data_IF_330470989028
#
_entry.id   IF_330470989028
#
_cell.length_a   1.000
_cell.length_b   1.000
_cell.length_c   1.000
_cell.angle_alpha   90.00
_cell.angle_beta   90.00
_cell.angle_gamma   90.00
#
_symmetry.space_group_name_H-M   'P 1'
#
loop_
_entity.id
_entity.type
_entity.pdbx_description
1 polymer ?
#
# COMPACT_ATOMS: atom_id res chain seq x y z
N UNK A 1 0.01 3.86 22.95
CA UNK A 1 0.04 4.41 21.67
C UNK A 1 1.19 5.62 21.64
N UNK A 2 1.66 6.14 21.98
CA UNK A 2 2.15 7.93 21.66
C UNK A 2 3.99 7.58 21.62
N UNK A 3 4.06 6.69 22.23
CA UNK A 3 5.50 5.78 22.08
C UNK A 3 6.21 5.18 20.76
N UNK A 4 5.04 4.92 19.96
CA UNK A 4 5.86 4.68 18.42
C UNK A 4 5.37 5.84 17.75
N UNK A 5 4.94 6.82 17.92
CA UNK A 5 5.34 8.37 17.54
C UNK A 5 6.53 8.72 17.49
N UNK A 6 7.19 8.50 19.00
CA UNK A 6 8.27 9.11 19.12
C UNK A 6 9.46 8.42 18.81
N UNK A 7 9.60 7.07 18.44
CA UNK A 7 10.51 6.24 17.97
C UNK A 7 9.48 5.95 16.74
N UNK A 8 10.12 6.72 15.66
CA UNK A 8 9.27 6.35 14.09
C UNK A 8 9.11 4.94 13.41
N UNK A 9 8.52 4.50 12.91
CA UNK A 9 7.55 3.16 12.51
C UNK A 9 9.09 2.38 11.87
N UNK A 10 10.00 2.73 11.36
CA UNK A 10 11.30 1.65 11.66
C UNK A 10 11.97 1.88 11.94
N UNK A 11 12.19 2.11 13.62
CA UNK A 11 12.90 1.44 14.87
C UNK A 11 11.91 0.13 15.33
N UNK A 12 11.13 -0.58 14.62
CA UNK A 12 10.45 -1.72 15.08
C UNK A 12 10.62 -2.74 14.32
N UNK A 13 11.39 -3.93 14.36
CA UNK A 13 11.78 -4.46 13.73
C UNK A 13 10.46 -5.98 13.06
N UNK A 14 9.91 -5.84 13.62
CA UNK A 14 8.80 -6.79 13.62
C UNK A 14 8.13 -6.28 12.34
N UNK A 15 7.73 -4.53 11.99
CA UNK A 15 7.49 -4.52 10.24
C UNK A 15 8.33 -5.18 9.55
N UNK A 16 9.30 -5.43 9.62
CA UNK A 16 10.36 -5.90 8.38
C UNK A 16 10.08 -7.25 8.18
N UNK A 17 9.65 -8.24 9.38
CA UNK A 17 9.72 -9.86 9.28
C UNK A 17 9.00 -10.11 8.42
N UNK A 18 7.90 -9.63 7.88
CA UNK A 18 6.32 -10.18 7.08
C UNK A 18 6.11 -8.56 6.26
N UNK A 19 7.06 -8.86 5.13
CA UNK A 19 6.45 -7.75 4.12
C UNK A 19 5.31 -8.09 3.26
N UNK A 20 4.58 -7.57 2.53
CA UNK A 20 3.83 -7.94 1.36
C UNK A 20 4.46 -7.61 0.52
N UNK A 21 4.14 -8.77 -0.62
CA UNK A 21 4.86 -8.83 -1.71
C UNK A 21 4.13 -9.44 -2.34
N UNK A 22 4.12 -8.78 -3.93
CA UNK A 22 2.70 -8.93 -5.54
C UNK A 22 3.97 -8.51 -6.46
N UNK A 23 3.11 -8.90 -7.64
CA UNK A 23 3.70 -8.11 -8.88
C UNK A 23 2.66 -7.78 -9.18
N UNK A 24 3.02 -6.36 -10.09
CA UNK A 24 2.32 -5.32 -10.52
C UNK A 24 2.79 -5.07 -12.13
N UNK A 25 1.45 -4.94 -12.80
CA UNK A 25 1.32 -4.60 -14.23
C UNK A 25 1.87 -3.29 -14.41
N UNK A 26 2.75 -2.80 -15.18
CA UNK A 26 3.73 -1.73 -15.57
C UNK A 26 3.09 -0.18 -15.82
N UNK A 27 1.61 -0.35 -16.39
CA UNK A 27 0.92 0.75 -16.49
C UNK A 27 0.03 1.28 -15.17
N UNK A 28 -0.16 0.64 -14.14
CA UNK A 28 -0.87 0.13 -13.01
C UNK A 28 0.48 0.88 -12.31
N UNK A 29 2.12 0.79 -12.28
CA UNK A 29 3.09 1.00 -11.28
C UNK A 29 3.09 2.68 -11.57
N UNK A 30 3.15 3.16 -12.96
CA UNK A 30 3.38 4.20 -13.36
C UNK A 30 1.68 5.14 -13.28
N UNK A 31 0.85 4.64 -13.20
CA UNK A 31 -0.50 4.72 -12.42
C UNK A 31 -0.40 5.52 -11.14
N UNK A 32 0.03 4.76 -10.16
CA UNK A 32 0.44 4.50 -8.44
C UNK A 32 1.29 5.75 -8.11
N UNK A 33 2.51 5.28 -8.49
CA UNK A 33 3.82 5.78 -8.42
C UNK A 33 4.41 7.28 -9.05
N UNK A 34 3.32 7.25 -10.54
CA UNK A 34 4.18 8.17 -11.06
C UNK A 34 5.25 7.93 -11.82
N UNK A 35 5.29 8.51 -12.81
CA UNK A 35 6.63 8.59 -13.89
C UNK A 35 7.85 8.73 -12.88
N UNK A 36 8.70 7.95 -13.55
CA UNK A 36 10.28 7.79 -12.46
C UNK A 36 10.03 8.29 -10.66
N UNK A 37 8.78 7.86 -10.37
CA UNK A 37 8.49 7.40 -8.86
C UNK A 37 7.93 8.76 -8.21
N UNK A 38 7.51 9.90 -9.15
CA UNK A 38 7.40 11.10 -8.74
C UNK A 38 6.85 10.93 -7.53
N UNK A 39 5.60 9.80 -7.06
CA UNK A 39 4.50 10.26 -5.61
C UNK A 39 5.36 8.91 -4.80
N UNK A 40 6.04 8.43 -5.23
CA UNK A 40 6.89 7.14 -4.14
C UNK A 40 6.93 7.33 -2.78
N UNK A 41 8.19 8.45 -2.62
CA UNK A 41 8.26 8.93 -1.46
C UNK A 41 6.90 9.38 -0.58
N UNK A 42 6.03 9.84 -1.68
CA UNK A 42 4.83 10.86 -0.81
C UNK A 42 4.03 9.37 -0.33
N UNK A 43 3.81 8.76 -0.67
CA UNK A 43 2.96 7.09 -0.71
C UNK A 43 3.99 6.83 0.59
N UNK A 44 5.06 6.24 0.90
CA UNK A 44 6.01 6.19 2.08
C UNK A 44 5.58 6.99 3.24
N UNK A 45 5.48 8.25 2.89
CA UNK A 45 5.81 8.79 4.65
C UNK A 45 4.10 8.98 4.71
N UNK A 46 3.12 9.25 3.76
CA UNK A 46 2.16 9.58 3.87
C UNK A 46 1.19 8.22 4.70
N UNK A 47 1.48 6.65 4.13
CA UNK A 47 1.19 5.60 4.94
C UNK A 47 2.26 5.14 6.32
N UNK A 48 2.87 6.14 6.02
CA UNK A 48 4.21 5.01 7.13
C UNK A 48 4.92 3.65 6.92
N UNK A 49 4.98 3.67 5.83
CA UNK A 49 6.01 2.67 5.19
C UNK A 49 7.07 2.63 4.13
N UNK A 50 7.86 1.81 4.32
CA UNK A 50 8.35 1.87 3.21
C UNK A 50 8.46 0.80 1.98
N UNK A 51 8.23 1.60 0.29
CA UNK A 51 7.99 0.28 -0.95
C UNK A 51 8.85 0.19 -2.18
N UNK A 52 9.20 -0.99 -1.82
CA UNK A 52 10.49 -0.86 -2.87
C UNK A 52 9.92 -1.68 -4.05
N UNK A 53 10.45 -1.07 -5.25
CA UNK A 53 9.74 -1.31 -6.46
C UNK A 53 11.14 -1.93 -7.45
N UNK A 54 10.94 -3.37 -7.63
CA UNK A 54 11.67 -4.13 -8.77
C UNK A 54 11.20 -4.19 -9.85
N UNK A 55 11.91 -2.92 -10.78
CA UNK A 55 11.05 -3.37 -12.13
C UNK A 55 11.65 -4.16 -12.96
N UNK A 56 10.80 -4.79 -14.12
CA UNK A 56 10.97 -5.83 -14.94
C UNK A 56 11.82 -7.18 -14.30
N UNK A 57 10.56 -7.05 -13.23
CA UNK A 57 10.94 -8.18 -12.17
C UNK A 57 10.67 -9.40 -13.03
N UNK A 58 8.93 -9.57 -13.43
CA UNK A 58 8.83 -10.76 -14.78
C UNK A 58 9.42 -11.08 -15.92
N UNK A 59 9.30 -11.76 -16.36
CA UNK A 59 9.73 -11.82 -18.22
C UNK A 59 8.72 -10.88 -19.15
N UNK A 60 7.60 -10.56 -18.66
CA UNK A 60 6.05 -9.77 -19.14
C UNK A 60 6.63 -8.15 -18.56
N UNK A 61 7.38 -7.91 -17.64
CA UNK A 61 7.91 -6.35 -16.92
C UNK A 61 6.96 -6.57 -16.40
N UNK A 62 6.77 -7.07 -15.46
CA UNK A 62 5.53 -6.66 -14.56
C UNK A 62 6.99 -6.43 -13.20
N UNK A 63 6.53 -5.42 -12.07
CA UNK A 63 6.87 -4.68 -11.01
C UNK A 63 7.07 -5.33 -9.87
N UNK A 64 8.07 -6.00 -9.18
CA UNK A 64 7.69 -6.76 -7.96
C UNK A 64 7.94 -5.48 -7.05
N UNK A 65 6.82 -5.46 -5.86
CA UNK A 65 6.23 -4.45 -4.91
C UNK A 65 6.40 -4.71 -3.52
N UNK A 66 7.21 -4.70 -2.87
CA UNK A 66 7.68 -5.20 -1.32
C UNK A 66 7.39 -3.76 -0.71
N UNK A 67 6.09 -3.96 0.15
CA UNK A 67 5.97 -3.03 1.23
C UNK A 67 6.01 -4.05 2.67
N UNK A 68 6.85 -3.05 3.54
CA UNK A 68 7.31 -3.56 4.96
C UNK A 68 6.67 -1.91 5.91
N UNK A 69 6.57 -1.86 7.01
CA UNK A 69 5.73 -1.31 7.69
C UNK A 69 4.60 -1.51 9.05
N UNK A 70 3.53 -0.67 9.68
CA UNK A 70 3.21 -1.48 10.39
C UNK A 70 1.57 -2.02 9.74
N UNK A 71 1.03 -3.53 9.99
CA UNK A 71 0.70 -4.04 9.21
C UNK A 71 -0.54 -3.39 8.41
N UNK A 72 -1.69 -2.81 9.49
CA UNK A 72 -2.33 -1.61 8.86
C UNK A 72 -2.56 -0.79 7.91
N UNK A 73 -1.08 -0.21 8.10
CA UNK A 73 -0.73 0.20 6.40
C UNK A 73 -0.68 -0.27 5.79
N UNK A 74 0.28 -1.20 5.85
CA UNK A 74 0.38 -2.23 4.44
C UNK A 74 -0.80 -3.02 3.83
N UNK A 75 -1.83 -2.82 4.59
CA UNK A 75 -2.86 -4.05 4.37
C UNK A 75 -3.43 -2.71 3.37
N UNK A 76 -3.86 -1.55 4.30
CA UNK A 76 -4.12 -0.19 3.78
C UNK A 76 -3.85 -0.26 2.11
N UNK A 77 -2.34 -0.07 2.12
CA UNK A 77 -1.94 0.34 0.58
C UNK A 77 -2.13 -0.91 -0.07
N UNK A 78 -2.12 -1.56 0.03
CA UNK A 78 -2.20 -3.11 -0.84
C UNK A 78 -4.06 -3.08 -0.94
N UNK A 79 -4.71 -2.70 -0.66
CA UNK A 79 -6.34 -2.72 -0.95
C UNK A 79 -6.46 -1.78 -2.00
N UNK A 80 -5.76 -0.56 -1.51
CA UNK A 80 -5.42 0.88 -2.46
C UNK A 80 -5.40 0.50 -3.95
N UNK A 81 -3.82 -0.49 -3.96
CA UNK A 81 -3.26 -0.87 -5.04
C UNK A 81 -4.19 -2.07 -5.95
N UNK A 82 -4.75 -2.90 -5.46
CA UNK A 82 -5.75 -4.11 -5.70
C UNK A 82 -7.24 -3.37 -6.30
N UNK A 83 -7.58 -2.52 -5.51
CA UNK A 83 -8.60 -1.13 -6.10
C UNK A 83 -8.70 -0.75 -7.39
N UNK A 84 -7.31 0.27 -7.30
CA UNK A 84 -6.64 0.99 -8.53
C UNK A 84 -6.69 -0.27 -9.77
N UNK A 85 -5.92 -0.77 -9.70
CA UNK A 85 -6.15 -2.21 -10.96
C UNK A 85 -7.62 -3.27 -11.18
N UNK A 86 -8.42 -3.22 -9.93
CA UNK A 86 -9.88 -3.62 -10.56
C UNK A 86 -10.42 -3.44 -11.80
N UNK A 87 -11.14 -4.82 -11.98
CA UNK A 87 -11.83 -4.72 -13.27
C UNK A 87 -13.30 -3.87 -12.97
N UNK A 88 -13.86 -4.24 -11.54
CA UNK A 88 -14.86 -4.04 -10.86
C UNK A 88 -14.84 -2.13 -11.02
N UNK A 89 -16.06 -1.73 -11.67
CA UNK A 89 -15.83 -0.09 -11.58
C UNK A 89 -15.96 0.70 -9.83
N UNK A 90 -17.02 0.25 -9.20
CA UNK A 90 -17.28 1.02 -8.22
C UNK A 90 -15.65 1.09 -7.31
N UNK A 91 -14.87 -0.35 -7.57
CA UNK A 91 -13.55 -0.81 -6.86
C UNK A 91 -12.81 0.31 -7.09
N UNK A 92 -12.93 0.21 -8.72
CA UNK A 92 -11.94 0.95 -9.33
C UNK A 92 -12.32 3.11 -8.40
N UNK A 93 -13.30 3.10 -8.53
CA UNK A 93 -13.37 4.54 -8.08
C UNK A 93 -12.84 4.75 -7.10
N UNK A 94 -13.04 3.55 -5.63
CA UNK A 94 -13.28 3.86 -4.37
C UNK A 94 -11.45 3.51 -4.46
N UNK A 95 -10.69 3.01 -5.48
CA UNK A 95 -8.94 2.60 -5.33
C UNK A 95 -8.53 3.93 -5.92
N UNK A 96 -9.44 4.45 -7.31
CA UNK A 96 -8.75 6.19 -7.06
C UNK A 96 -8.59 6.89 -6.37
N UNK A 97 -10.03 6.56 -5.21
CA UNK A 97 -9.82 8.04 -4.10
C UNK A 97 -9.15 7.93 -3.16
N UNK A 98 -8.82 6.61 -3.02
CA UNK A 98 -7.59 6.10 -1.82
C UNK A 98 -6.46 6.64 -2.06
N UNK A 99 -5.97 6.34 -3.90
CA UNK A 99 -4.52 7.11 -4.21
C UNK A 99 -4.89 8.39 -4.17
N UNK A 100 -6.05 8.82 -4.70
CA UNK A 100 -5.86 10.36 -4.27
C UNK A 100 -5.81 10.92 -2.61
N UNK A 101 -6.58 10.17 -1.96
CA UNK A 101 -6.48 10.56 -0.47
C UNK A 101 -4.89 10.58 -0.06
N UNK A 102 -4.24 9.41 0.05
CA UNK A 102 -2.96 9.21 0.30
C UNK A 102 -1.88 10.27 -0.32
N UNK A 103 -2.27 10.42 -1.72
CA UNK A 103 -1.12 11.39 -2.12
C UNK A 103 -1.05 12.72 -1.46
N UNK A 104 -2.18 12.93 -1.25
CA UNK A 104 -2.56 14.71 -0.16
C UNK A 104 -2.73 14.72 1.04
N UNK A 105 -2.98 13.36 1.20
CA UNK A 105 -2.76 13.35 2.63
C UNK A 105 -1.82 12.75 3.54
N UNK A 106 -1.08 12.47 4.75
CA UNK A 106 -0.75 11.24 5.84
C UNK A 106 -2.35 10.26 5.94
N UNK A 107 -2.21 9.33 6.01
CA UNK A 107 -3.02 8.08 6.83
C UNK A 107 -3.59 8.46 8.02
N UNK A 108 -4.67 8.24 8.31
CA UNK A 108 -4.84 8.72 10.10
C UNK A 108 -5.87 7.82 10.38
N UNK A 109 -5.43 7.51 11.76
CA UNK A 109 -5.94 6.33 12.52
C UNK A 109 -7.31 5.73 12.31
N UNK A 110 -7.88 6.99 11.55
CA UNK A 110 -9.55 6.54 11.12
C UNK A 110 -9.40 5.75 9.89
N UNK A 111 -8.54 6.09 8.82
CA UNK A 111 -8.41 5.63 7.41
C UNK A 111 -7.42 4.07 7.72
N UNK A 112 -6.87 3.67 8.80
CA UNK A 112 -6.57 2.40 9.28
C UNK A 112 -7.47 1.91 10.52
N UNK A 113 -8.78 2.22 10.08
CA UNK A 113 -9.49 1.51 11.22
C UNK A 113 -10.17 0.75 9.65
N UNK A 114 -10.09 -1.19 9.94
CA UNK A 114 -10.50 -1.73 8.90
C UNK A 114 -12.16 -1.65 9.70
N UNK A 115 -13.23 -0.85 8.88
CA UNK A 115 -14.68 -1.57 9.19
C UNK A 115 -14.97 -2.51 8.03
N UNK A 116 -14.85 -3.73 9.28
CA UNK A 116 -15.56 -4.85 8.77
C UNK A 116 -16.80 -4.52 8.18
N UNK A 117 -17.10 -4.26 7.23
CA UNK A 117 -18.07 -4.10 6.62
C UNK A 117 -18.65 -5.78 6.29
N UNK A 118 -19.07 -6.09 7.14
CA UNK A 118 -19.98 -7.35 6.97
C UNK A 118 -19.83 -8.33 5.55
N UNK A 119 -18.87 -9.58 5.90
CA UNK A 119 -19.32 -10.14 5.05
C UNK A 119 -18.00 -10.75 4.41
N UNK A 120 -17.10 -10.57 4.22
CA UNK A 120 -16.13 -11.07 3.96
C UNK A 120 -14.58 -11.57 4.64
N UNK A 121 -14.19 -12.82 4.93
CA UNK A 121 -13.53 -12.78 6.31
C UNK A 121 -12.33 -12.77 5.33
N UNK A 122 -11.36 -12.66 6.66
CA UNK A 122 -9.73 -12.85 6.53
C UNK A 122 -9.37 -14.04 6.01
N UNK A 123 -9.46 -14.17 4.67
CA UNK A 123 -7.94 -15.23 4.57
C UNK A 123 -6.49 -15.16 4.91
N UNK A 124 -6.50 -15.88 6.28
CA UNK A 124 -5.03 -15.59 6.84
C UNK A 124 -4.44 -16.64 5.89
N UNK A 125 -3.25 -16.63 4.97
CA UNK A 125 -2.40 -17.41 4.85
C UNK A 125 -1.58 -18.34 5.93
N UNK A 126 -1.63 -19.13 6.29
CA UNK A 126 -0.49 -20.19 7.59
C UNK A 126 0.65 -20.00 6.93
#
# INVERSE_FOLDING_TARGET
MSDLRRKGWWNVPDYFYSPLVFDMEEDQEDYIFGPDDEYLHTLEVHSNTLIQLERWFSPTGQTRVTVVGPLKARLWVMDMIRKVGSKNTLDKIKGKLMLLHIRSHPLTDQDLQIHLISGSSCWFPD
#
